data_IF_947201126072
#
_entry.id   IF_947201126072
#
_cell.length_a   1.000
_cell.length_b   1.000
_cell.length_c   1.000
_cell.angle_alpha   90.00
_cell.angle_beta   90.00
_cell.angle_gamma   90.00
#
_symmetry.space_group_name_H-M   'P 1'
#
loop_
_entity.id
_entity.type
_entity.pdbx_description
1 polymer ?
#
# COMPACT_ATOMS: atom_id res chain seq x y z
N UNK A 1 -13.73 9.00 0.49
CA UNK A 1 -14.45 9.53 2.11
C UNK A 1 -14.11 8.21 2.48
N UNK A 2 -13.36 9.70 4.23
CA UNK A 2 -12.82 9.04 5.79
C UNK A 2 -13.64 9.10 6.46
N UNK A 3 -14.00 8.14 7.32
CA UNK A 3 -14.85 7.93 8.41
C UNK A 3 -14.63 7.18 9.14
N UNK A 4 -14.79 7.62 11.08
CA UNK A 4 -14.87 6.79 12.07
C UNK A 4 -16.25 5.73 12.20
N UNK A 5 -17.24 6.20 11.17
CA UNK A 5 -18.85 5.87 11.60
C UNK A 5 -19.05 3.98 11.58
N UNK A 6 -18.06 3.51 10.60
CA UNK A 6 -18.24 1.76 10.57
C UNK A 6 -17.58 1.15 11.85
N UNK A 7 -16.24 1.37 12.65
CA UNK A 7 -15.80 1.30 13.93
C UNK A 7 -17.07 1.81 15.24
N UNK A 8 -17.21 2.91 15.13
CA UNK A 8 -17.88 3.42 16.51
C UNK A 8 -19.38 3.68 16.39
N UNK A 9 -19.83 3.60 14.93
CA UNK A 9 -21.31 3.23 15.18
C UNK A 9 -22.20 2.23 14.11
N UNK A 10 -21.59 1.17 13.77
CA UNK A 10 -21.49 0.01 12.63
C UNK A 10 -23.26 0.26 12.27
N UNK A 11 -23.75 0.24 13.00
CA UNK A 11 -25.44 0.38 12.47
C UNK A 11 -25.42 1.09 11.63
N UNK A 12 -24.69 1.87 11.27
CA UNK A 12 -25.28 3.17 10.11
C UNK A 12 -24.59 2.35 8.85
N UNK A 13 -23.95 1.25 8.74
CA UNK A 13 -23.84 0.78 7.48
C UNK A 13 -24.87 -0.26 7.70
N UNK A 14 -26.00 0.46 6.85
CA UNK A 14 -26.96 -0.35 5.84
C UNK A 14 -26.73 -0.85 5.05
N UNK A 15 -27.76 -2.51 4.42
CA UNK A 15 -27.94 -2.84 3.35
C UNK A 15 -28.72 -1.90 2.07
N UNK A 16 -29.24 -1.13 2.70
CA UNK A 16 -29.83 0.22 1.80
C UNK A 16 -28.54 1.31 1.36
N UNK A 17 -28.03 1.26 2.60
CA UNK A 17 -26.16 2.34 1.89
C UNK A 17 -25.79 1.91 1.07
N UNK A 18 -25.31 0.55 1.43
CA UNK A 18 -24.13 -0.05 0.65
C UNK A 18 -25.09 -0.20 -1.07
N UNK A 19 -26.38 -0.40 -1.36
CA UNK A 19 -26.71 -0.62 -2.79
C UNK A 19 -26.61 0.70 -3.22
N UNK A 20 -26.96 1.73 -2.34
CA UNK A 20 -26.93 3.14 -3.26
C UNK A 20 -25.64 3.32 -3.33
N UNK A 21 -24.47 3.22 -2.27
CA UNK A 21 -23.21 3.15 -2.53
C UNK A 21 -22.97 2.26 -4.02
N UNK A 22 -23.26 0.98 -4.54
CA UNK A 22 -22.76 0.13 -5.70
C UNK A 22 -22.97 1.43 -6.99
N UNK A 23 -23.71 2.51 -6.48
CA UNK A 23 -24.29 2.85 -7.53
C UNK A 23 -23.14 4.03 -8.47
N UNK A 24 -22.62 4.20 -7.50
CA UNK A 24 -21.78 5.75 -7.57
C UNK A 24 -19.96 5.65 -7.86
N UNK A 25 -19.75 4.21 -7.82
CA UNK A 25 -17.98 3.83 -8.20
C UNK A 25 -17.58 4.47 -9.45
N UNK A 26 -16.86 5.01 -9.15
CA UNK A 26 -15.34 3.96 -7.65
C UNK A 26 -15.36 5.07 -6.56
N UNK A 27 -15.42 4.49 -5.63
CA UNK A 27 -15.57 5.19 -3.77
C UNK A 27 -14.88 4.66 -3.10
N UNK A 28 -13.81 5.50 -2.68
CA UNK A 28 -12.77 4.61 -1.66
C UNK A 28 -13.49 4.83 -0.49
N UNK A 29 -13.31 4.35 0.53
CA UNK A 29 -13.42 4.36 2.29
C UNK A 29 -12.09 4.26 3.32
N UNK A 30 -11.83 5.26 3.59
CA UNK A 30 -10.78 5.24 4.78
C UNK A 30 -11.04 5.42 6.24
N UNK A 31 -11.30 4.21 6.94
CA UNK A 31 -11.72 4.29 8.23
C UNK A 31 -10.51 4.52 8.99
N UNK A 32 -11.15 4.47 10.58
CA UNK A 32 -10.08 4.73 11.53
C UNK A 32 -10.26 3.59 12.89
N UNK A 33 -8.62 2.80 13.25
CA UNK A 33 -8.81 1.99 13.97
C UNK A 33 -7.75 1.61 15.03
N UNK A 34 -8.15 2.02 16.12
CA UNK A 34 -6.59 1.97 16.95
C UNK A 34 -6.21 0.96 17.76
N UNK A 35 -7.09 0.09 18.09
CA UNK A 35 -6.91 -1.24 18.77
C UNK A 35 -8.09 -1.97 18.28
N UNK A 36 -6.86 -3.79 18.43
CA UNK A 36 -7.85 -4.77 18.22
C UNK A 36 -9.36 -4.75 18.42
N UNK A 37 -9.51 -4.41 20.00
CA UNK A 37 -10.99 -4.67 20.86
C UNK A 37 -12.06 -3.94 19.90
N UNK A 38 -11.81 -2.99 19.14
CA UNK A 38 -12.37 -2.07 18.22
C UNK A 38 -13.06 -2.57 17.26
N UNK A 39 -12.49 -3.72 16.82
CA UNK A 39 -13.00 -5.01 15.84
C UNK A 39 -14.07 -5.86 16.31
N UNK A 40 -14.86 -5.55 16.60
CA UNK A 40 -16.07 -6.12 17.03
C UNK A 40 -16.72 -7.36 15.81
N UNK A 41 -17.30 -8.06 16.33
CA UNK A 41 -18.29 -8.87 14.82
C UNK A 41 -18.82 -7.78 14.42
N UNK A 42 -19.63 -7.13 15.13
CA UNK A 42 -20.51 -6.36 14.35
C UNK A 42 -19.94 -5.31 13.25
N UNK A 43 -18.91 -4.76 13.93
CA UNK A 43 -17.68 -4.08 12.83
C UNK A 43 -17.00 -4.23 11.86
N UNK A 44 -17.00 -5.91 11.98
CA UNK A 44 -16.28 -6.43 10.82
C UNK A 44 -17.56 -7.52 10.19
N UNK A 45 -19.05 -6.85 10.36
CA UNK A 45 -19.97 -7.66 9.63
C UNK A 45 -20.01 -6.24 8.74
N UNK A 46 -20.04 -4.99 9.62
CA UNK A 46 -20.29 -3.65 8.67
C UNK A 46 -19.13 -3.33 7.31
N UNK A 47 -17.92 -3.84 7.91
CA UNK A 47 -16.44 -3.63 6.74
C UNK A 47 -16.66 -4.83 5.75
N UNK A 48 -17.56 -5.91 6.14
CA UNK A 48 -17.68 -6.71 5.15
C UNK A 48 -19.07 -6.59 3.90
N UNK A 49 -19.86 -5.91 4.44
CA UNK A 49 -20.59 -5.52 3.50
C UNK A 49 -20.32 -3.80 2.79
N UNK A 50 -19.45 -3.62 3.02
CA UNK A 50 -18.73 -2.18 2.38
C UNK A 50 -18.33 -2.80 1.33
N UNK A 51 -17.31 -3.54 1.74
CA UNK A 51 -16.51 -4.37 0.89
C UNK A 51 -17.10 -5.54 -0.32
N UNK A 52 -18.31 -5.85 0.44
CA UNK A 52 -19.31 -6.74 -0.41
C UNK A 52 -19.87 -5.55 -1.35
N UNK A 53 -20.08 -4.38 -1.56
CA UNK A 53 -20.35 -3.20 -1.95
C UNK A 53 -19.38 -2.80 -3.15
N UNK A 54 -18.41 -3.40 -3.38
CA UNK A 54 -17.24 -2.95 -4.11
C UNK A 54 -16.15 -1.70 -3.19
N UNK A 55 -16.32 -1.75 -2.52
CA UNK A 55 -15.64 -0.16 -1.62
C UNK A 55 -14.31 -0.70 -1.04
N UNK A 56 -13.13 -0.40 -1.55
CA UNK A 56 -11.95 -0.68 -1.15
C UNK A 56 -11.56 0.04 -0.15
N UNK A 57 -11.13 -0.60 1.09
CA UNK A 57 -11.15 -0.47 2.34
C UNK A 57 -9.82 0.05 2.75
N UNK A 58 -9.55 0.94 3.38
CA UNK A 58 -8.32 1.51 4.02
C UNK A 58 -8.31 1.65 5.52
N UNK A 59 -7.48 1.29 6.26
CA UNK A 59 -7.60 1.71 7.77
C UNK A 59 -6.39 2.55 8.05
N UNK A 60 -6.90 3.78 8.39
CA UNK A 60 -5.61 4.61 9.32
C UNK A 60 -5.38 4.72 10.81
N UNK A 61 -4.72 4.07 11.67
CA UNK A 61 -4.54 4.50 12.76
C UNK A 61 -3.64 5.64 13.06
N UNK A 62 -3.48 6.02 14.30
CA UNK A 62 -2.77 6.43 14.90
C UNK A 62 -2.14 6.17 16.08
N UNK A 63 -0.37 6.20 16.53
CA UNK A 63 -0.03 5.65 17.32
C UNK A 63 -0.01 6.64 18.59
N UNK A 64 -0.48 5.92 19.69
CA UNK A 64 -0.84 6.29 20.81
C UNK A 64 -0.42 5.47 21.88
N UNK A 65 0.37 6.22 22.61
CA UNK A 65 1.17 5.98 23.91
C UNK A 65 0.11 4.99 24.90
N UNK A 66 0.01 4.36 25.68
CA UNK A 66 -0.32 2.80 26.11
C UNK A 66 -1.65 2.61 25.27
N UNK A 67 -1.74 2.73 24.33
CA UNK A 67 -2.84 1.99 23.61
C UNK A 67 -2.30 1.01 22.57
N UNK A 68 -1.51 2.10 21.61
CA UNK A 68 -0.94 0.93 20.40
C UNK A 68 0.35 0.95 20.11
N UNK A 69 0.61 1.39 20.84
CA UNK A 69 2.53 1.88 21.53
C UNK A 69 3.34 0.18 21.29
N UNK A 70 2.83 -0.92 21.35
CA UNK A 70 3.17 -2.29 21.26
C UNK A 70 3.25 -2.91 19.86
N UNK A 71 4.34 -3.55 19.53
CA UNK A 71 4.25 -4.52 18.25
C UNK A 71 3.57 -5.31 18.57
N UNK A 72 3.22 -6.51 19.13
CA UNK A 72 2.28 -7.56 19.78
C UNK A 72 0.95 -6.97 19.42
N UNK A 73 0.67 -5.87 19.85
CA UNK A 73 -0.54 -4.89 19.93
C UNK A 73 -1.02 -4.65 18.59
N UNK A 74 -0.36 -4.16 17.46
CA UNK A 74 -0.36 -3.92 16.43
C UNK A 74 -0.42 -4.66 15.51
N UNK A 75 0.45 -5.78 15.64
CA UNK A 75 0.26 -6.92 15.13
C UNK A 75 -1.25 -7.81 15.04
N UNK A 76 -1.51 -7.92 16.52
CA UNK A 76 -2.80 -8.25 16.08
C UNK A 76 -3.97 -7.14 15.38
N UNK A 77 -3.74 -6.08 15.57
CA UNK A 77 -4.64 -4.76 14.64
C UNK A 77 -4.55 -5.49 13.28
N UNK A 78 -3.54 -5.39 12.57
CA UNK A 78 -3.60 -5.54 11.39
C UNK A 78 -3.97 -6.68 10.79
N UNK A 79 -3.70 -7.64 11.38
CA UNK A 79 -4.54 -9.34 10.72
C UNK A 79 -5.90 -9.63 11.28
N UNK A 80 -6.72 -8.29 12.17
CA UNK A 80 -8.01 -8.56 12.25
C UNK A 80 -8.66 -7.44 11.15
N UNK A 81 -7.85 -6.30 10.33
CA UNK A 81 -7.84 -5.63 9.50
C UNK A 81 -7.95 -6.24 8.46
N UNK A 82 -6.95 -6.82 8.15
CA UNK A 82 -7.16 -7.55 6.92
C UNK A 82 -8.09 -8.90 7.08
N UNK A 83 -8.60 -9.17 8.03
CA UNK A 83 -9.73 -10.65 8.14
C UNK A 83 -11.05 -10.19 7.71
N UNK A 84 -11.18 -8.57 8.10
CA UNK A 84 -11.98 -7.71 7.77
C UNK A 84 -12.53 -7.33 6.41
N UNK A 85 -11.24 -7.58 5.62
CA UNK A 85 -11.25 -7.12 4.36
C UNK A 85 -10.84 -5.31 4.10
N UNK A 86 -10.19 -5.21 5.17
CA UNK A 86 -9.79 -3.31 5.29
C UNK A 86 -7.69 -3.60 5.46
N UNK A 87 -7.46 -2.80 4.65
CA UNK A 87 -6.10 -2.71 4.25
C UNK A 87 -5.69 -2.06 5.36
N UNK A 88 -4.90 -1.76 6.15
CA UNK A 88 -3.94 -1.16 7.18
C UNK A 88 -2.97 -0.41 6.46
N UNK A 89 -3.34 0.70 5.72
CA UNK A 89 -2.65 2.10 5.19
C UNK A 89 -1.79 2.64 6.01
N UNK A 90 -2.32 3.82 6.73
CA UNK A 90 -1.45 4.59 7.62
C UNK A 90 -1.19 4.37 8.78
N UNK A 91 0.22 4.16 9.53
CA UNK A 91 0.36 4.54 11.01
C UNK A 91 0.56 6.18 11.08
N UNK A 92 0.02 6.82 11.56
CA UNK A 92 0.32 8.08 12.05
C UNK A 92 1.32 8.30 13.19
N UNK A 93 2.04 9.24 12.95
CA UNK A 93 2.71 9.61 14.57
C UNK A 93 1.56 10.50 14.95
N UNK A 94 1.51 10.67 16.42
CA UNK A 94 0.66 11.81 16.49
C UNK A 94 0.87 13.17 16.98
N UNK A 95 0.24 13.86 16.35
CA UNK A 95 0.28 15.15 15.89
C UNK A 95 0.52 16.19 16.93
N UNK A 96 1.31 16.97 16.88
CA UNK A 96 1.49 18.75 17.56
C UNK A 96 0.65 19.06 17.93
N UNK A 97 -0.73 18.79 18.08
CA UNK A 97 -1.53 18.71 18.79
C UNK A 97 -2.23 19.49 20.24
N UNK A 98 -2.84 20.53 20.26
CA UNK A 98 -2.92 21.50 21.67
C UNK A 98 -3.37 20.19 22.88
N UNK A 99 -2.86 20.10 24.19
CA UNK A 99 -3.82 19.02 24.73
C UNK A 99 -3.33 17.00 24.69
N UNK A 100 -3.00 17.33 23.43
CA UNK A 100 -2.86 15.67 23.36
C UNK A 100 -1.37 15.11 23.27
N UNK A 101 -0.19 15.81 23.86
CA UNK A 101 1.33 15.20 23.77
C UNK A 101 1.20 14.21 24.91
N UNK A 102 0.40 14.08 26.13
CA UNK A 102 0.54 12.78 26.59
C UNK A 102 -0.03 11.39 26.37
N UNK A 103 -0.49 11.29 24.59
CA UNK A 103 -0.67 10.25 23.82
C UNK A 103 0.75 10.22 22.86
N UNK A 104 1.93 10.82 22.76
CA UNK A 104 2.86 11.03 21.89
C UNK A 104 3.84 9.98 22.42
N UNK A 105 3.82 9.41 21.25
CA UNK A 105 5.26 8.25 21.14
C UNK A 105 6.38 8.78 20.88
N UNK A 106 7.78 8.28 20.97
CA UNK A 106 8.96 8.67 20.32
C UNK A 106 8.69 7.94 18.55
N UNK A 107 9.62 8.37 17.78
CA UNK A 107 9.86 8.08 16.16
C UNK A 107 10.21 6.65 16.73
N UNK A 108 11.23 6.28 16.93
CA UNK A 108 11.86 5.32 17.67
C UNK A 108 10.82 3.65 17.99
N UNK A 109 9.37 4.17 18.67
CA UNK A 109 8.10 3.45 18.67
C UNK A 109 7.69 2.80 17.30
N UNK A 110 7.74 3.85 16.90
CA UNK A 110 6.80 3.71 15.45
C UNK A 110 8.14 2.80 14.65
N UNK A 111 9.11 3.47 14.35
CA UNK A 111 10.09 2.62 13.41
C UNK A 111 10.25 1.14 14.24
N UNK A 112 9.68 0.75 15.05
CA UNK A 112 10.26 0.18 16.48
C UNK A 112 8.41 -1.30 15.59
N UNK A 113 7.85 -1.03 15.89
CA UNK A 113 6.66 -1.05 15.31
C UNK A 113 6.70 -1.51 13.72
N UNK A 114 7.05 -0.97 12.40
CA UNK A 114 7.12 -1.35 11.22
C UNK A 114 8.36 -2.42 11.00
N UNK A 115 9.08 -2.49 11.65
CA UNK A 115 10.32 -3.68 11.77
C UNK A 115 9.92 -4.91 12.05
N UNK A 116 9.12 -4.74 13.13
CA UNK A 116 8.43 -5.76 14.15
C UNK A 116 7.65 -6.56 13.03
N UNK A 117 6.43 -5.75 12.01
CA UNK A 117 6.05 -6.48 10.78
C UNK A 117 6.34 -6.86 9.85
N UNK A 118 7.61 -6.03 9.13
CA UNK A 118 7.46 -6.43 7.73
C UNK A 118 8.48 -7.55 7.91
N UNK A 119 8.64 -7.88 7.29
CA UNK A 119 8.88 -9.78 6.75
C UNK A 119 8.68 -10.68 8.02
N UNK A 120 7.86 -10.05 8.97
CA UNK A 120 7.17 -10.96 9.90
C UNK A 120 5.51 -11.48 9.70
N UNK A 121 5.19 -11.09 8.49
CA UNK A 121 3.80 -11.00 8.06
C UNK A 121 3.51 -10.71 6.65
N UNK A 122 1.96 -10.81 6.17
CA UNK A 122 1.97 -10.59 4.99
C UNK A 122 2.31 -9.22 4.65
N UNK A 123 2.80 -8.59 3.30
CA UNK A 123 2.90 -7.29 3.06
C UNK A 123 1.98 -6.20 3.19
N UNK A 124 0.81 -7.24 2.99
CA UNK A 124 -0.50 -6.23 2.69
C UNK A 124 -1.01 -5.60 4.52
N UNK A 125 -0.47 -6.20 5.41
CA UNK A 125 -0.60 -5.88 6.50
C UNK A 125 0.33 -5.12 6.97
N UNK A 126 1.38 -4.43 6.61
CA UNK A 126 2.34 -3.54 6.70
C UNK A 126 1.78 -2.25 6.57
N UNK A 127 1.62 -1.18 7.50
CA UNK A 127 0.55 0.55 6.97
C UNK A 127 2.40 1.37 6.61
N UNK A 128 2.36 2.11 6.43
CA UNK A 128 3.20 2.85 6.24
C UNK A 128 3.03 4.19 7.14
N UNK A 129 4.55 3.84 7.89
CA UNK A 129 4.42 4.54 8.95
C UNK A 129 4.82 6.08 8.49
N UNK A 130 3.72 7.09 8.95
CA UNK A 130 3.75 8.61 8.22
C UNK A 130 4.30 9.78 9.69
N UNK A 131 4.69 10.50 9.23
CA UNK A 131 4.82 11.76 10.15
C UNK A 131 4.11 13.04 9.31
N UNK A 132 3.02 13.66 9.89
CA UNK A 132 2.61 15.04 9.22
C UNK A 132 3.75 15.89 9.12
N UNK A 133 4.30 16.11 8.13
CA UNK A 133 5.61 17.46 8.77
C UNK A 133 5.00 18.89 9.35
N UNK A 134 5.11 19.09 10.41
CA UNK A 134 4.62 21.19 10.87
C UNK A 134 4.50 22.09 9.67
N UNK A 135 3.43 22.64 9.86
CA UNK A 135 3.51 23.43 8.95
C UNK A 135 2.80 23.25 7.75
N UNK A 136 2.37 22.22 7.17
CA UNK A 136 1.51 21.79 6.39
C UNK A 136 2.64 20.50 5.54
N UNK A 137 3.92 20.70 5.12
CA UNK A 137 4.98 20.09 4.35
C UNK A 137 4.53 18.56 4.26
N UNK A 138 3.56 18.20 4.27
CA UNK A 138 2.74 16.65 4.11
C UNK A 138 3.39 15.30 4.73
N UNK A 139 2.95 14.18 4.13
CA UNK A 139 3.04 13.00 5.21
C UNK A 139 4.07 12.54 4.89
N UNK A 140 5.19 12.65 5.83
CA UNK A 140 6.86 11.89 4.87
C UNK A 140 6.99 10.48 6.06
N UNK A 141 6.88 9.50 4.95
CA UNK A 141 6.92 8.26 5.08
C UNK A 141 7.86 7.65 5.70
N UNK A 142 8.32 6.93 6.62
CA UNK A 142 9.69 6.65 7.32
C UNK A 142 9.56 5.16 7.55
N UNK A 143 11.01 4.29 7.15
CA UNK A 143 11.11 3.03 7.11
C UNK A 143 12.20 2.49 8.08
N UNK A 144 12.01 1.42 8.74
CA UNK A 144 12.97 1.25 9.32
C UNK A 144 14.84 1.77 8.78
N UNK A 145 15.79 1.62 9.32
CA UNK A 145 16.79 1.89 9.24
C UNK A 145 17.80 1.16 8.68
N UNK A 146 18.78 1.04 8.38
CA UNK A 146 19.80 0.06 7.23
C UNK A 146 19.11 -1.10 6.74
N UNK A 147 18.00 -1.00 6.07
CA UNK A 147 17.55 -1.90 4.86
C UNK A 147 18.47 -1.71 3.53
N UNK A 148 19.18 -0.32 3.37
CA UNK A 148 19.46 -0.09 2.28
C UNK A 148 20.77 0.21 3.06
N UNK A 149 22.33 -0.55 2.98
CA UNK A 149 23.25 -0.23 3.99
C UNK A 149 24.29 0.41 3.25
N UNK A 150 24.44 0.09 1.28
CA UNK A 150 24.99 1.19 0.75
C UNK A 150 24.61 1.20 -0.31
N UNK A 151 24.83 2.20 -0.97
CA UNK A 151 24.11 2.67 -2.98
C UNK A 151 25.65 3.24 -3.44
N UNK A 152 26.07 2.30 -4.40
CA UNK A 152 26.87 3.61 -5.47
C UNK A 152 26.18 3.04 -6.95
N UNK A 153 27.48 3.26 -7.60
CA UNK A 153 26.94 2.93 -9.47
C UNK A 153 26.95 1.46 -9.75
N UNK A 154 27.77 0.89 -8.88
CA UNK A 154 27.44 -0.33 -9.32
C UNK A 154 26.45 -0.91 -9.02
N UNK A 155 26.23 -1.02 -7.53
CA UNK A 155 25.11 -1.48 -6.74
C UNK A 155 24.72 -1.25 -5.41
N UNK A 156 23.25 -2.03 -4.68
CA UNK A 156 22.91 -1.86 -3.57
C UNK A 156 23.07 -3.09 -3.06
N UNK A 157 23.82 -2.42 -1.63
CA UNK A 157 24.06 -3.61 -0.08
C UNK A 157 22.46 -3.33 0.34
N UNK A 158 22.20 -4.30 0.25
CA UNK A 158 20.56 -4.49 1.34
C UNK A 158 20.72 -5.39 2.28
N UNK A 159 19.95 -5.41 3.22
CA UNK A 159 19.55 -5.91 4.35
C UNK A 159 18.17 -6.25 4.40
N UNK A 160 17.98 -7.51 5.11
CA UNK A 160 16.46 -8.19 5.01
C UNK A 160 16.33 -7.97 6.63
N UNK A 161 14.54 -7.71 7.16
CA UNK A 161 14.66 -8.41 7.90
C UNK A 161 15.32 -9.13 9.27
N UNK A 162 15.66 -10.36 8.83
CA UNK A 162 16.57 -11.54 9.38
C UNK A 162 18.30 -10.91 9.51
N UNK A 163 18.57 -9.68 9.22
CA UNK A 163 19.54 -9.21 9.43
C UNK A 163 20.72 -9.60 8.67
N UNK A 164 20.15 -10.19 6.77
CA UNK A 164 20.71 -10.72 6.10
C UNK A 164 21.49 -10.13 5.11
N UNK A 165 22.60 -9.62 4.29
CA UNK A 165 22.71 -8.88 3.49
C UNK A 165 22.67 -9.49 2.17
N UNK A 166 22.54 -9.04 1.40
CA UNK A 166 22.49 -9.06 -0.38
C UNK A 166 23.20 -8.28 -1.53
N UNK A 167 23.61 -8.14 -2.65
CA UNK A 167 23.95 -7.49 -2.88
C UNK A 167 22.98 -7.13 -4.32
N UNK A 168 22.60 -6.06 -4.75
CA UNK A 168 21.48 -6.02 -5.86
C UNK A 168 22.60 -5.53 -7.06
N UNK A 169 22.87 -5.57 -8.51
CA UNK A 169 23.80 -5.36 -9.13
C UNK A 169 23.43 -3.75 -9.48
N UNK A 170 23.37 -2.68 -10.10
CA UNK A 170 23.05 -1.81 -10.69
C UNK A 170 22.74 -2.23 -12.22
N UNK A 171 21.85 -1.58 -13.22
CA UNK A 171 21.58 -1.75 -14.95
C UNK A 171 23.09 -0.56 -14.99
N UNK A 172 23.57 -0.59 -15.66
CA UNK A 172 24.74 -0.01 -16.62
C UNK A 172 23.98 0.72 -17.57
N UNK A 173 24.21 1.90 -17.49
CA UNK A 173 23.43 2.73 -18.62
C UNK A 173 24.59 2.48 -19.82
N UNK A 174 24.64 1.62 -20.42
CA UNK A 174 25.24 1.47 -21.61
C UNK A 174 23.90 1.45 -22.59
N UNK A 175 24.02 2.31 -24.12
CA UNK A 175 22.82 2.94 -24.31
C UNK A 175 22.40 1.72 -25.44
N UNK A 176 22.44 0.62 -24.76
CA UNK A 176 21.51 -0.65 -25.65
C UNK A 176 20.67 -1.29 -24.39
N UNK A 177 19.74 -1.52 -25.03
CA UNK A 177 18.48 -2.46 -24.20
C UNK A 177 19.35 -3.70 -24.52
N UNK A 178 19.59 -4.74 -23.23
CA UNK A 178 19.53 -5.96 -23.69
C UNK A 178 18.54 -6.17 -22.41
N UNK A 179 17.54 -6.77 -22.74
CA UNK A 179 17.09 -7.38 -21.44
C UNK A 179 17.35 -8.69 -21.19
N UNK A 180 17.75 -9.34 -20.16
CA UNK A 180 17.62 -10.96 -19.34
C UNK A 180 16.62 -11.35 -20.08
N UNK A 181 16.12 -12.07 -20.84
CA UNK A 181 14.96 -12.90 -20.88
C UNK A 181 15.09 -14.59 -20.44
N UNK A 182 14.51 -15.06 -19.41
CA UNK A 182 14.48 -15.67 -18.68
C UNK A 182 14.79 -17.17 -19.56
N UNK A 183 15.68 -17.73 -20.17
CA UNK A 183 15.45 -18.89 -21.29
C UNK A 183 14.46 -19.11 -21.86
N UNK A 184 14.99 -19.13 -23.56
CA UNK A 184 15.00 -20.43 -24.14
C UNK A 184 16.00 -20.38 -25.32
N UNK A 185 17.19 -21.61 -25.41
CA UNK A 185 17.78 -21.26 -26.75
C UNK A 185 17.59 -20.99 -27.96
N UNK A 186 18.63 -20.27 -28.37
CA UNK A 186 18.11 -19.97 -29.90
C UNK A 186 19.34 -20.69 -30.40
N UNK A 187 18.88 -21.30 -31.32
CA UNK A 187 19.57 -21.37 -32.81
C UNK A 187 19.32 -20.36 -34.15
N UNK A 188 20.25 -19.59 -34.24
CA UNK A 188 19.92 -18.84 -35.48
C UNK A 188 20.33 -18.38 -36.39
N UNK A 189 19.08 -18.70 -37.40
CA UNK A 189 18.94 -18.46 -38.81
C UNK A 189 18.24 -17.33 -39.28
N UNK A 190 19.19 -16.14 -39.90
CA UNK A 190 18.26 -14.98 -40.19
C UNK A 190 17.47 -15.04 -41.39
N UNK A 191 16.80 -14.25 -41.54
CA UNK A 191 16.39 -13.03 -42.32
C UNK A 191 15.64 -11.93 -42.09
N UNK A 192 16.24 -10.58 -42.71
CA UNK A 192 15.60 -9.03 -42.49
C UNK A 192 14.56 -9.33 -43.19
N UNK A 193 12.99 -8.42 -42.39
CA UNK A 193 12.14 -7.96 -43.53
C UNK A 193 11.37 -6.40 -42.93
N UNK A 194 11.62 -5.36 -43.68
CA UNK A 194 11.13 -4.02 -43.30
C UNK A 194 9.64 -4.08 -43.17
N UNK A 195 9.08 -3.25 -42.23
CA UNK A 195 7.45 -2.89 -42.43
C UNK A 195 7.17 -1.63 -42.24
N UNK A 196 6.53 -1.21 -42.84
CA UNK A 196 6.15 0.43 -43.35
C UNK A 196 5.19 0.84 -42.08
N UNK A 197 5.01 2.02 -41.35
CA UNK A 197 4.30 2.61 -40.67
C UNK A 197 3.15 2.84 -41.33
N UNK A 198 1.75 2.60 -40.43
CA UNK A 198 0.78 2.62 -40.87
C UNK A 198 -0.06 3.46 -39.67
N UNK A 199 -1.06 4.47 -40.85
CA UNK A 199 -1.40 5.74 -40.15
C UNK A 199 -2.45 5.48 -39.15
N UNK A 200 -2.53 6.79 -38.36
CA UNK A 200 -3.75 7.44 -37.30
C UNK A 200 -4.74 7.05 -37.71
N UNK A 201 -5.91 5.89 -37.33
CA UNK A 201 -7.39 6.03 -37.25
C UNK A 201 -8.03 5.82 -35.97
N UNK A 202 -8.17 6.51 -34.82
CA UNK A 202 -9.03 6.36 -33.83
C UNK A 202 -10.01 7.92 -33.81
N UNK A 203 -11.22 7.41 -33.33
CA UNK A 203 -12.18 8.51 -33.58
C UNK A 203 -12.42 9.22 -32.31
N UNK A 204 -12.59 10.37 -31.83
CA UNK A 204 -12.04 11.19 -30.71
C UNK A 204 -13.43 10.91 -30.14
N UNK A 205 -13.65 10.04 -28.92
CA UNK A 205 -14.39 10.15 -27.69
C UNK A 205 -13.94 10.39 -26.37
N UNK A 206 -13.33 11.60 -25.42
CA UNK A 206 -13.82 12.02 -24.49
C UNK A 206 -13.42 10.97 -23.22
N UNK A 207 -12.60 11.50 -22.71
CA UNK A 207 -12.63 11.81 -21.14
C UNK A 207 -11.71 10.76 -20.18
N UNK A 208 -11.36 9.58 -20.65
CA UNK A 208 -10.62 8.44 -19.51
C UNK A 208 -9.55 7.36 -20.42
N UNK A 209 -8.62 8.67 -20.51
CA UNK A 209 -7.26 7.63 -20.62
C UNK A 209 -6.00 8.55 -19.98
N UNK A 210 -5.52 8.39 -18.77
CA UNK A 210 -4.44 8.97 -17.97
C UNK A 210 -3.91 8.42 -16.98
N UNK A 211 -4.39 6.78 -16.73
CA UNK A 211 -3.98 5.86 -15.84
C UNK A 211 -4.03 4.86 -16.12
N UNK A 212 -2.62 4.34 -16.73
CA UNK A 212 -2.39 2.92 -16.91
C UNK A 212 -1.46 2.44 -17.45
N UNK A 213 -0.54 2.14 -17.05
CA UNK A 213 1.25 1.58 -17.29
C UNK A 213 0.88 0.79 -19.04
N UNK A 214 1.67 1.15 -19.85
CA UNK A 214 2.35 0.88 -21.10
C UNK A 214 3.75 -0.88 -20.18
N UNK A 215 3.27 -1.49 -20.47
CA UNK A 215 3.44 -3.31 -20.96
C UNK A 215 2.87 -3.84 -21.10
N UNK A 216 2.27 -4.26 -22.30
CA UNK A 216 3.07 -4.91 -24.24
C UNK A 216 2.69 -5.92 -23.68
N UNK A 217 1.59 -6.55 -24.13
CA UNK A 217 0.97 -7.94 -24.26
C UNK A 217 -0.02 -8.33 -25.18
N UNK A 218 0.48 -8.33 -26.52
CA UNK A 218 -0.92 -8.63 -28.18
C UNK A 218 -1.29 -9.84 -27.45
N UNK A 219 -2.70 -9.70 -27.69
CA UNK A 219 -3.85 -10.88 -27.81
C UNK A 219 -3.11 -11.76 -28.82
N UNK A 220 -3.22 -13.36 -28.72
CA UNK A 220 -3.44 -13.95 -29.72
C UNK A 220 -5.21 -14.42 -29.49
N UNK A 221 -5.53 -14.48 -30.45
CA UNK A 221 -7.53 -14.91 -30.42
C UNK A 221 -6.64 -16.48 -31.10
N UNK A 222 -7.34 -17.98 -30.53
CA UNK A 222 -8.22 -18.20 -31.17
C UNK A 222 -9.42 -19.09 -29.83
#
# INVERSE_FOLDING_TARGET
IGSRVPGSLPQRITQKLCDMVKQYHPIYMNLHFNHPDELTPEVKAACGRLADAGVPLGAQTVLLKGVNDDPEIMKRLVHQLLLARVKPYYLYQADLTKGTNHFRTTVETGLKIIKALQGHTSGMAVPHFVIDAPGGGGKIPLLPDNYLVHLDEDGAVLRNYENKTFHYPQPKTDGRRELPMVGVGSAVGETEEAYAACGDSYPDRDGYAMWGNSCGGDADEL
#
